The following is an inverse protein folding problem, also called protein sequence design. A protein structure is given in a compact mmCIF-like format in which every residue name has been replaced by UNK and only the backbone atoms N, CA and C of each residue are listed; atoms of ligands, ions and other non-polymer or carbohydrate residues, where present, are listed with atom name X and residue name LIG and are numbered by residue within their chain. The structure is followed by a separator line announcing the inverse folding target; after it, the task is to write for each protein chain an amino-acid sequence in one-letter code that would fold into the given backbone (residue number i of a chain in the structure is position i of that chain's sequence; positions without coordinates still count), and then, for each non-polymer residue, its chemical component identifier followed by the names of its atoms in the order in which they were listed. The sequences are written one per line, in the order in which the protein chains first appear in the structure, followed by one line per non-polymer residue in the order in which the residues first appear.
data_IF_773412901458
#
_entry.id   IF_773412901458
#
_cell.length_a   1.000
_cell.length_b   1.000
_cell.length_c   1.000
_cell.angle_alpha   90.00
_cell.angle_beta   90.00
_cell.angle_gamma   90.00
#
_symmetry.space_group_name_H-M   'P 1'
#
loop_
_entity.id
_entity.type
_entity.pdbx_description
1 polymer ?
#
# COMPACT_ATOMS: atom_id res chain seq x y z
N UNK A 1 13.48 -1.79 8.18
CA UNK A 1 12.70 -2.66 9.26
C UNK A 1 12.07 -1.62 10.27
N UNK A 2 10.87 -1.60 10.03
CA UNK A 2 10.64 -0.40 11.80
C UNK A 2 9.70 -1.71 12.49
N UNK A 3 9.76 -1.94 13.65
CA UNK A 3 8.29 -2.33 14.44
C UNK A 3 8.86 -1.92 15.67
N UNK A 4 7.78 -2.09 16.72
CA UNK A 4 7.28 -2.22 18.14
C UNK A 4 7.33 -3.75 18.61
N UNK A 5 6.84 -4.28 18.10
CA UNK A 5 7.11 -6.24 18.06
C UNK A 5 8.44 -6.54 18.57
N UNK A 6 9.14 -6.75 19.85
CA UNK A 6 10.94 -7.29 20.03
C UNK A 6 10.62 -8.34 18.67
N UNK A 7 10.02 -9.42 19.08
CA UNK A 7 9.49 -10.40 18.82
C UNK A 7 10.24 -10.53 17.14
N UNK A 8 9.57 -9.55 16.37
CA UNK A 8 9.78 -9.50 14.61
C UNK A 8 11.37 -8.38 14.64
N UNK A 9 11.14 -7.76 15.69
CA UNK A 9 12.55 -6.67 15.01
C UNK A 9 13.64 -8.10 15.29
N UNK A 10 13.51 -8.92 16.14
CA UNK A 10 14.83 -10.14 16.23
C UNK A 10 14.97 -11.03 15.08
N UNK A 11 13.07 -11.58 14.54
CA UNK A 11 13.64 -12.30 13.04
C UNK A 11 14.21 -11.49 11.96
N UNK A 12 13.97 -9.66 12.15
CA UNK A 12 14.31 -9.27 11.07
C UNK A 12 15.84 -9.22 10.59
N UNK A 13 16.59 -8.99 12.26
CA UNK A 13 18.20 -8.94 12.29
C UNK A 13 18.37 -10.42 11.67
N UNK A 14 17.98 -11.55 12.29
CA UNK A 14 18.57 -12.60 11.90
C UNK A 14 18.28 -12.89 9.81
N UNK A 15 17.49 -12.08 9.53
CA UNK A 15 17.27 -11.77 7.79
C UNK A 15 17.98 -10.95 7.95
N UNK A 16 19.10 -10.39 8.11
CA UNK A 16 20.10 -9.29 7.66
C UNK A 16 19.44 -7.88 7.51
N UNK A 17 18.41 -7.75 8.10
CA UNK A 17 18.01 -6.22 7.79
C UNK A 17 18.16 -5.10 8.90
N UNK A 18 18.19 -4.14 8.15
CA UNK A 18 18.68 -3.00 9.18
C UNK A 18 17.41 -2.62 9.76
N UNK A 19 17.63 -2.49 11.15
CA UNK A 19 16.75 -1.87 12.06
C UNK A 19 16.57 -0.44 12.43
N UNK A 20 15.68 0.03 12.55
CA UNK A 20 15.14 1.91 12.37
C UNK A 20 13.74 1.67 14.02
N UNK A 21 14.75 1.94 15.22
CA UNK A 21 14.29 2.19 16.41
C UNK A 21 13.15 3.21 16.38
N UNK A 22 12.02 2.79 16.96
CA UNK A 22 10.42 4.19 16.96
C UNK A 22 10.78 4.29 18.32
N UNK A 23 11.10 5.55 18.42
CA UNK A 23 10.58 5.92 20.09
C UNK A 23 8.96 6.18 20.36
N UNK A 24 8.82 5.97 21.40
CA UNK A 24 7.51 5.74 22.65
C UNK A 24 6.13 7.04 21.38
N UNK A 25 6.72 8.30 20.91
CA UNK A 25 5.85 8.94 20.10
C UNK A 25 5.34 8.59 19.10
N UNK A 26 6.15 7.47 18.50
CA UNK A 26 5.76 6.66 17.06
C UNK A 26 5.19 5.39 17.08
N UNK A 27 4.76 4.86 18.11
CA UNK A 27 3.74 4.17 18.57
C UNK A 27 2.57 3.89 18.70
N UNK A 28 1.60 2.96 18.35
CA UNK A 28 0.29 3.12 19.08
C UNK A 28 -0.72 3.55 17.77
N UNK A 29 -0.88 4.83 18.39
CA UNK A 29 -1.56 5.89 17.31
C UNK A 29 -1.30 6.83 16.24
N UNK A 30 0.59 6.52 15.74
CA UNK A 30 1.36 7.15 15.06
C UNK A 30 0.44 7.30 13.80
N UNK A 31 0.36 8.24 13.08
CA UNK A 31 -0.10 8.24 11.94
C UNK A 31 1.38 8.03 10.54
N UNK A 32 0.29 7.53 9.23
CA UNK A 32 1.79 7.71 8.39
C UNK A 32 2.26 8.83 8.25
N UNK A 33 1.67 10.19 8.28
CA UNK A 33 2.15 11.56 8.15
C UNK A 33 3.34 11.64 8.87
N UNK A 34 3.34 11.16 10.43
CA UNK A 34 4.53 11.34 11.23
C UNK A 34 5.81 10.20 10.96
N UNK A 35 5.07 8.83 10.61
CA UNK A 35 6.25 7.77 10.96
C UNK A 35 6.69 8.15 9.44
N UNK A 36 6.60 8.19 8.51
CA UNK A 36 7.53 7.67 7.08
C UNK A 36 8.09 9.36 6.51
N UNK A 37 7.71 10.37 7.85
CA UNK A 37 8.97 11.64 7.47
C UNK A 37 10.36 11.23 8.77
N UNK A 38 10.11 10.65 9.54
CA UNK A 38 11.00 10.36 10.46
C UNK A 38 11.65 9.14 10.35
N UNK A 39 11.09 7.83 9.39
CA UNK A 39 11.58 6.85 9.16
C UNK A 39 12.93 7.05 7.74
N UNK A 40 11.91 7.73 7.01
CA UNK A 40 13.04 8.80 6.14
C UNK A 40 14.61 9.30 6.28
N UNK A 41 14.60 9.97 7.56
CA UNK A 41 15.63 10.34 7.86
C UNK A 41 17.07 9.24 8.11
N UNK A 42 16.62 7.72 8.42
CA UNK A 42 17.84 7.02 8.36
C UNK A 42 18.40 6.57 7.39
N UNK A 43 17.61 6.68 6.01
CA UNK A 43 17.80 5.91 4.55
C UNK A 43 18.80 6.91 4.34
N UNK A 44 19.59 6.39 3.65
CA UNK A 44 20.76 7.33 3.15
C UNK A 44 20.55 7.58 1.51
N UNK A 45 19.63 6.66 0.61
CA UNK A 45 19.13 6.62 -0.59
C UNK A 45 18.05 7.88 -0.93
N UNK A 46 18.32 8.20 -1.79
CA UNK A 46 17.27 9.52 -2.31
C UNK A 46 16.04 9.61 -2.36
N UNK A 47 15.71 7.79 -2.97
CA UNK A 47 14.10 6.96 -3.06
C UNK A 47 14.20 6.31 -2.17
N UNK A 48 12.92 6.23 -1.55
CA UNK A 48 12.26 5.56 -0.96
C UNK A 48 11.31 4.56 -1.64
N UNK A 49 11.31 3.11 -1.22
CA UNK A 49 10.30 2.11 -1.46
C UNK A 49 9.82 1.41 0.14
N UNK A 50 8.37 2.13 0.31
CA UNK A 50 7.71 1.75 1.73
C UNK A 50 6.57 0.86 1.49
N UNK A 51 7.13 -0.65 1.88
CA UNK A 51 5.92 -1.86 1.28
C UNK A 51 5.43 -1.54 2.85
N UNK A 52 4.23 -2.05 3.12
CA UNK A 52 3.47 -2.35 3.85
C UNK A 52 3.14 -4.02 4.24
N UNK A 53 3.61 -4.44 5.39
CA UNK A 53 3.47 -5.79 6.10
C UNK A 53 1.93 -6.40 5.55
N UNK A 54 0.90 -5.39 5.73
CA UNK A 54 -0.60 -6.26 5.79
C UNK A 54 -0.86 -6.45 4.59
N UNK A 55 -0.16 -6.51 3.18
CA UNK A 55 -0.15 -7.21 1.70
C UNK A 55 0.48 -8.10 1.86
N UNK A 56 0.27 -9.40 2.33
CA UNK A 56 1.08 -10.38 2.41
C UNK A 56 0.96 -11.25 1.24
N UNK A 57 -0.10 -11.32 0.08
CA UNK A 57 -0.13 -11.53 -1.28
C UNK A 57 0.42 -10.74 -2.03
N UNK A 58 1.31 -9.80 -2.11
CA UNK A 58 1.70 -8.99 -3.36
C UNK A 58 3.33 -9.59 -3.51
N UNK A 59 2.94 -9.47 -4.93
CA UNK A 59 4.16 -10.81 -5.81
C UNK A 59 5.19 -10.12 -5.37
N UNK A 60 6.83 -10.45 -6.13
CA UNK A 60 8.05 -10.06 -6.16
C UNK A 60 8.08 -9.32 -7.75
N UNK A 61 7.29 -9.92 -8.73
CA UNK A 61 6.90 -9.52 -10.04
C UNK A 61 6.28 -8.33 -9.96
N UNK A 62 5.23 -8.02 -9.40
CA UNK A 62 4.87 -6.83 -8.90
C UNK A 62 5.54 -5.57 -8.28
N UNK A 63 6.56 -5.97 -7.21
CA UNK A 63 7.29 -4.77 -6.56
C UNK A 63 8.18 -4.45 -7.64
N UNK A 64 9.05 -5.70 -8.93
CA UNK A 64 9.87 -5.48 -9.66
C UNK A 64 9.59 -4.12 -10.52
N UNK A 65 7.81 -4.70 -11.20
CA UNK A 65 6.93 -3.91 -11.99
C UNK A 65 7.02 -2.42 -11.61
N UNK A 66 6.50 -2.44 -10.27
CA UNK A 66 6.51 -0.87 -9.53
C UNK A 66 7.86 -0.21 -9.53
N UNK A 67 9.16 -1.00 -9.48
CA UNK A 67 10.01 -0.14 -9.46
C UNK A 67 10.73 0.40 -10.40
N UNK A 68 10.30 -0.38 -11.99
CA UNK A 68 10.71 -0.34 -13.34
C UNK A 68 9.69 1.02 -13.55
N UNK A 69 8.32 0.87 -13.43
CA UNK A 69 7.70 2.33 -13.79
C UNK A 69 7.72 3.43 -13.20
N UNK A 70 8.48 3.37 -11.97
CA UNK A 70 8.82 4.30 -10.89
C UNK A 70 10.28 5.23 -11.26
N UNK A 71 11.08 4.37 -11.84
CA UNK A 71 12.42 4.89 -12.50
C UNK A 71 12.26 5.41 -13.95
N UNK A 72 10.87 5.10 -14.48
CA UNK A 72 10.47 6.18 -15.56
C UNK A 72 9.76 7.47 -15.56
N UNK A 73 9.16 7.34 -14.32
CA UNK A 73 8.58 8.29 -13.49
C UNK A 73 9.55 9.64 -13.09
N UNK A 74 11.06 8.98 -12.90
CA UNK A 74 11.48 10.34 -11.40
C UNK A 74 11.27 11.66 -12.18
N UNK A 75 11.81 11.85 -13.17
CA UNK A 75 11.68 13.52 -13.97
C UNK A 75 10.29 13.78 -14.92
N UNK A 76 9.32 12.67 -14.51
CA UNK A 76 7.98 13.19 -14.72
C UNK A 76 7.07 14.59 -13.85
N UNK A 77 5.64 14.77 -13.95
CA UNK A 77 5.04 15.47 -13.29
C UNK A 77 4.32 14.97 -12.19
N UNK A 78 4.66 13.49 -12.07
CA UNK A 78 4.53 12.57 -10.65
C UNK A 78 5.15 12.78 -9.43
N UNK A 79 4.61 12.48 -8.58
CA UNK A 79 5.75 12.55 -7.22
C UNK A 79 5.83 11.57 -6.26
N UNK A 80 5.27 10.69 -6.89
CA UNK A 80 5.42 9.06 -6.29
C UNK A 80 4.62 8.30 -7.02
N UNK A 81 5.01 7.23 -7.48
CA UNK A 81 3.87 5.91 -7.54
C UNK A 81 3.21 4.95 -6.47
N UNK A 82 2.31 4.64 -6.25
CA UNK A 82 1.26 4.36 -5.28
C UNK A 82 0.41 3.45 -5.80
N UNK A 83 -0.43 2.43 -5.26
CA UNK A 83 -0.71 1.20 -5.78
C UNK A 83 -2.22 1.31 -5.31
N UNK A 84 -3.12 0.98 -6.08
CA UNK A 84 -4.62 1.68 -6.18
C UNK A 84 -5.51 -0.05 -6.43
N UNK A 85 -6.59 -0.07 -6.72
CA UNK A 85 -7.49 -0.77 -6.65
C UNK A 85 -8.71 0.12 -7.57
N UNK A 86 -9.38 -0.81 -8.11
CA UNK A 86 -11.04 -0.30 -9.12
C UNK A 86 -11.89 -1.13 -8.70
N UNK A 87 -12.55 -0.08 -7.56
CA UNK A 87 -13.56 -0.97 -7.01
C UNK A 87 -14.99 -0.37 -7.96
N UNK A 88 -15.82 -1.37 -8.10
CA UNK A 88 -17.13 -1.26 -8.89
C UNK A 88 -18.30 -1.76 -8.26
N UNK A 89 -18.47 -1.04 -6.81
CA UNK A 89 -19.28 -1.29 -5.75
C UNK A 89 -20.06 -0.23 -6.02
N UNK A 90 -21.71 -0.13 -5.77
CA UNK A 90 -22.23 0.88 -5.64
C UNK A 90 -22.14 1.30 -3.85
N UNK A 91 -21.61 2.98 -4.40
CA UNK A 91 -20.68 3.44 -3.02
C UNK A 91 -21.50 4.20 -2.97
N UNK A 92 -21.46 4.71 -1.10
CA UNK A 92 -22.53 5.84 -1.19
C UNK A 92 -21.32 6.53 -0.10
N UNK A 93 -21.48 7.89 -0.18
CA UNK A 93 -21.46 9.18 1.21
C UNK A 93 -22.12 8.82 1.83
N UNK A 94 -22.28 9.50 3.27
CA UNK A 94 -23.38 9.66 4.10
C UNK A 94 -24.45 10.39 3.59
N UNK A 95 -24.16 11.07 2.20
CA UNK A 95 -25.32 12.18 1.76
C UNK A 95 -26.25 10.99 0.48
N UNK A 96 -25.15 10.63 -0.41
CA UNK A 96 -25.57 10.12 -1.66
C UNK A 96 -24.74 8.78 -2.65
N UNK A 97 -25.15 8.93 -3.39
CA UNK A 97 -24.45 7.82 -4.43
C UNK A 97 -22.87 8.57 -5.11
N UNK A 98 -21.70 8.22 -4.46
CA UNK A 98 -20.44 8.39 -5.21
C UNK A 98 -20.04 8.42 -6.58
N UNK A 99 -21.17 7.36 -7.40
CA UNK A 99 -20.20 6.55 -8.38
C UNK A 99 -21.17 6.52 -9.58
N UNK A 100 -22.61 6.80 -9.19
CA UNK A 100 -23.94 6.50 -9.97
C UNK A 100 -24.87 7.49 -9.34
N UNK A 101 -25.62 8.13 -10.62
CA UNK A 101 -27.27 8.97 -10.22
C UNK A 101 -28.15 7.54 -9.45
N UNK A 102 -28.34 8.36 -8.90
CA UNK A 102 -30.02 7.82 -8.02
C UNK A 102 -31.24 7.84 -9.38
N UNK A 103 -31.38 8.35 -10.60
CA UNK A 103 -32.56 8.52 -11.06
C UNK A 103 -32.31 7.71 -12.39
N UNK A 104 -30.73 7.01 -12.33
CA UNK A 104 -29.90 6.32 -13.72
C UNK A 104 -29.12 5.06 -13.01
N UNK A 105 -29.30 4.57 -12.02
CA UNK A 105 -28.77 3.32 -11.55
C UNK A 105 -28.38 2.12 -12.47
N UNK A 106 -27.06 2.28 -12.99
CA UNK A 106 -27.01 1.33 -14.10
C UNK A 106 -26.58 -0.07 -13.56
N UNK A 107 -26.82 -1.03 -14.59
CA UNK A 107 -25.97 -2.75 -13.77
C UNK A 107 -24.53 -2.17 -12.81
N UNK A 108 -24.35 -3.63 -12.29
CA UNK A 108 -23.21 -3.70 -11.71
C UNK A 108 -21.89 -3.58 -12.56
N UNK A 109 -22.06 -4.40 -14.00
CA UNK A 109 -21.13 -4.40 -14.66
C UNK A 109 -20.66 -3.15 -15.18
N UNK A 110 -21.62 -2.46 -15.50
CA UNK A 110 -21.49 -1.39 -16.04
C UNK A 110 -21.20 -0.06 -15.13
N UNK A 111 -21.16 -0.22 -13.98
CA UNK A 111 -20.64 0.71 -12.91
C UNK A 111 -19.32 1.69 -13.10
N UNK A 112 -19.18 2.69 -13.22
CA UNK A 112 -17.82 3.34 -13.27
C UNK A 112 -17.48 3.21 -12.10
N UNK A 113 -15.88 2.83 -11.97
CA UNK A 113 -14.93 2.36 -11.08
C UNK A 113 -14.16 3.33 -10.46
N UNK A 114 -14.28 3.60 -9.00
CA UNK A 114 -13.91 3.97 -8.30
C UNK A 114 -12.78 3.75 -7.79
N UNK A 115 -11.22 4.18 -7.31
CA UNK A 115 -10.04 3.93 -7.35
C UNK A 115 -10.29 4.18 -5.15
N UNK A 116 -9.36 2.94 -5.09
CA UNK A 116 -9.38 2.54 -3.48
C UNK A 116 -8.28 2.88 -3.56
N UNK A 117 -7.16 3.73 -2.54
CA UNK A 117 -5.94 3.55 -2.53
C UNK A 117 -5.36 1.83 -1.46
N UNK A 118 -4.75 0.90 -1.92
CA UNK A 118 -3.91 -0.05 -1.41
C UNK A 118 -2.76 0.27 -0.94
N UNK A 119 -2.31 0.41 0.55
CA UNK A 119 -0.91 0.99 0.70
C UNK A 119 0.20 -0.10 0.31
N UNK A 120 -0.26 -1.22 -0.68
CA UNK A 120 0.92 -1.82 -0.56
C UNK A 120 2.15 -1.83 -0.90
N UNK A 121 2.33 -0.51 -1.87
CA UNK A 121 3.41 -0.14 -2.55
C UNK A 121 3.45 1.42 -2.01
N UNK A 122 4.31 1.81 -1.89
CA UNK A 122 4.19 3.79 -2.34
C UNK A 122 6.06 3.70 -2.72
N UNK A 123 6.37 4.46 -3.75
CA UNK A 123 7.79 4.81 -4.19
C UNK A 123 7.66 6.30 -4.32
N UNK A 124 8.72 7.06 -3.40
CA UNK A 124 8.58 8.31 -3.55
C UNK A 124 10.07 8.95 -3.36
N UNK A 125 10.70 10.18 -3.76
CA UNK A 125 11.79 10.84 -3.24
C UNK A 125 11.67 11.08 -1.70
N UNK A 126 12.70 10.67 -1.19
CA UNK A 126 12.76 11.25 0.50
C UNK A 126 12.70 12.61 0.55
N UNK A 127 13.16 13.31 -0.23
CA UNK A 127 12.90 14.92 0.36
C UNK A 127 11.25 15.08 0.07
N UNK A 128 10.25 14.39 -1.01
CA UNK A 128 9.07 14.88 -1.24
C UNK A 128 8.32 14.46 -0.11
N UNK A 129 8.76 12.86 0.61
CA UNK A 129 8.31 12.34 1.66
C UNK A 129 8.28 13.13 2.97
N UNK A 130 8.99 13.82 3.22
CA UNK A 130 9.48 14.96 4.38
C UNK A 130 8.49 16.26 4.12
N UNK A 131 8.73 16.42 2.80
CA UNK A 131 7.96 18.29 2.54
C UNK A 131 6.72 17.79 2.46
N UNK A 132 6.20 16.88 2.33
CA UNK A 132 4.56 16.44 2.24
C UNK A 132 3.75 15.66 3.15
N UNK A 133 5.15 15.27 4.03
CA UNK A 133 4.63 14.50 5.20
C UNK A 133 3.62 13.36 5.02
N UNK A 134 3.80 12.69 3.79
CA UNK A 134 2.80 11.34 3.21
C UNK A 134 3.69 10.90 2.19
N UNK A 135 3.00 9.33 1.82
CA UNK A 135 3.89 8.81 0.53
C UNK A 135 2.97 8.73 -0.35
N UNK A 136 2.23 9.56 -0.95
CA UNK A 136 1.06 10.22 -1.75
C UNK A 136 1.58 10.98 -2.74
N UNK A 137 2.68 12.10 -2.11
CA UNK A 137 2.92 13.51 -2.44
C UNK A 137 1.19 13.90 -3.09
N UNK A 138 1.12 15.13 -4.04
CA UNK A 138 0.09 15.77 -4.27
C UNK A 138 -0.30 15.41 -5.89
N UNK A 139 0.34 14.22 -6.58
CA UNK A 139 0.22 13.58 -7.76
C UNK A 139 0.75 12.29 -8.04
N UNK A 140 -0.27 11.34 -7.17
CA UNK A 140 0.59 10.10 -7.23
C UNK A 140 0.36 9.67 -8.75
N UNK A 141 0.92 8.65 -9.23
CA UNK A 141 1.00 7.93 -10.42
C UNK A 141 0.49 6.76 -9.88
N UNK A 142 -1.06 6.34 -10.18
CA UNK A 142 -2.09 4.91 -9.65
C UNK A 142 -1.59 3.83 -10.78
N UNK A 143 -0.62 3.02 -9.71
CA UNK A 143 -0.40 1.54 -10.62
C UNK A 143 -1.51 0.70 -9.85
N UNK A 144 -2.30 0.25 -10.81
CA UNK A 144 -3.23 -1.04 -10.75
C UNK A 144 -3.16 -2.24 -9.98
N UNK A 145 -3.41 -2.68 -8.83
CA UNK A 145 -3.26 -3.84 -8.54
C UNK A 145 -4.35 -4.87 -8.36
N UNK A 146 -4.54 -5.90 -9.35
CA UNK A 146 -5.88 -7.26 -9.09
C UNK A 146 -5.84 -7.59 -7.83
N UNK A 147 -6.74 -8.52 -7.18
CA UNK A 147 -6.60 -9.47 -6.18
C UNK A 147 -6.70 -11.14 -6.66
N UNK A 148 -5.20 -11.36 -6.09
CA UNK A 148 -5.19 -11.26 -4.09
C UNK A 148 -4.23 -10.55 -4.25
N UNK A 149 -3.61 -9.37 -5.09
CA UNK A 149 -2.37 -8.65 -4.84
C UNK A 149 -2.72 -7.35 -4.07
N UNK A 150 -3.98 -7.11 -4.16
CA UNK A 150 -4.74 -5.89 -3.61
C UNK A 150 -5.61 -6.48 -1.99
N UNK A 151 -5.34 -7.26 -1.50
CA UNK A 151 -5.44 -7.61 -0.23
C UNK A 151 -4.98 -7.12 0.59
N UNK A 152 -5.47 -6.38 1.82
CA UNK A 152 -5.18 -5.61 2.93
C UNK A 152 -5.29 -6.48 4.03
N UNK A 153 -4.68 -6.31 5.20
CA UNK A 153 -4.49 -7.21 6.47
C UNK A 153 -5.13 -6.09 7.40
N UNK A 154 -6.50 -5.96 7.84
CA UNK A 154 -7.42 -5.04 9.01
C UNK A 154 -7.53 -5.88 10.13
N UNK A 155 -7.97 -6.92 10.20
CA UNK A 155 -9.23 -7.61 10.96
C UNK A 155 -8.51 -9.62 11.10
N UNK A 156 -8.40 -9.85 11.84
CA UNK A 156 -8.50 -11.42 12.19
C UNK A 156 -9.39 -12.33 11.16
N UNK A 157 -9.90 -11.68 10.56
CA UNK A 157 -10.83 -12.28 9.03
C UNK A 157 -10.21 -12.21 8.16
N UNK A 158 -9.95 -10.64 7.86
CA UNK A 158 -9.28 -10.45 6.43
C UNK A 158 -7.32 -11.92 6.91
N UNK A 159 -6.60 -11.47 7.85
CA UNK A 159 -6.04 -12.52 8.05
C UNK A 159 -6.02 -14.07 7.29
N UNK A 160 -7.54 -14.57 7.69
CA UNK A 160 -7.92 -16.26 7.73
C UNK A 160 -7.83 -16.12 6.31
N UNK A 161 -8.63 -15.32 5.37
CA UNK A 161 -8.66 -14.87 4.27
C UNK A 161 -7.21 -15.18 3.33
N UNK A 162 -6.69 -14.43 3.76
CA UNK A 162 -5.27 -14.05 2.99
C UNK A 162 -4.62 -15.53 3.93
N UNK A 163 -4.65 -16.07 4.74
CA UNK A 163 -3.77 -17.54 4.74
C UNK A 163 -4.48 -18.55 3.73
N UNK A 164 -5.97 -18.94 3.76
CA UNK A 164 -6.21 -19.42 3.09
C UNK A 164 -5.91 -19.44 1.83
N UNK A 165 -5.83 -18.01 0.59
CA UNK A 165 -4.99 -17.79 -0.52
C UNK A 165 -3.68 -18.07 -0.32
N UNK A 166 -2.79 -18.39 0.54
CA UNK A 166 -1.53 -18.38 0.69
C UNK A 166 -1.38 -19.73 0.45
N UNK A 167 -1.80 -20.98 1.47
CA UNK A 167 -2.15 -22.19 1.46
C UNK A 167 -2.38 -22.52 -0.26
N UNK A 168 -3.83 -22.20 -0.82
CA UNK A 168 -4.12 -22.61 -1.78
C UNK A 168 -3.66 -22.41 -2.76
N UNK A 169 -2.75 -21.45 -2.79
CA UNK A 169 -1.74 -20.76 -3.96
C UNK A 169 -0.91 -22.17 -4.17
N UNK A 170 -0.54 -22.77 -3.11
CA UNK A 170 0.25 -24.16 -3.64
C UNK A 170 -0.30 -25.57 -3.81
N UNK A 171 -1.21 -25.18 -4.11
CA UNK A 171 -1.81 -26.54 -4.46
C UNK A 171 -2.87 -26.77 -5.52
N UNK A 172 -2.49 -25.74 -6.45
CA UNK A 172 -3.33 -25.31 -7.56
C UNK A 172 -4.81 -25.71 -7.61
N UNK A 173 -5.61 -25.16 -6.64
CA UNK A 173 -7.13 -25.55 -6.65
C UNK A 173 -8.17 -24.25 -6.46
N UNK A 174 -7.68 -23.04 -6.50
CA UNK A 174 -8.49 -22.05 -7.14
C UNK A 174 -8.13 -21.58 -8.41
N UNK A 175 -8.05 -21.99 -8.98
CA UNK A 175 -8.63 -21.08 -10.33
C UNK A 175 -9.29 -21.89 -11.45
#
# INVERSE_FOLDING_TARGET
FSSDIPELNKYASKKGLILIKRPKKYLGKCTISDLAPYLAKFIKESHICYLMNTSPLLKTSTLEKAVNVYEKLIFSKFHSLNTFEIVKDFLWNKKKPINYKLNKQPMSQNLGGVFKHVPAIAIMSKEKIIKYRNVLGKNPYKMFLTKPESFDIDTMYDFKLAEMYYKNKNTNRLL
#
